data_IF_166230194865
#
_entry.id   IF_166230194865
#
_cell.length_a   1.000
_cell.length_b   1.000
_cell.length_c   1.000
_cell.angle_alpha   90.00
_cell.angle_beta   90.00
_cell.angle_gamma   90.00
#
_symmetry.space_group_name_H-M   'P 1'
#
loop_
_entity.id
_entity.type
_entity.pdbx_description
1 polymer ?
#
# COMPACT_ATOMS: atom_id res chain seq x y z
N UNK A 1 13.22 -36.03 -33.05
CA UNK A 1 11.76 -34.87 -33.16
C UNK A 1 11.44 -34.24 -32.05
N UNK A 2 12.24 -33.47 -31.22
CA UNK A 2 11.58 -32.99 -30.15
C UNK A 2 9.85 -32.04 -30.36
N UNK A 3 9.36 -33.16 -29.78
CA UNK A 3 7.89 -32.60 -29.75
C UNK A 3 7.94 -30.78 -29.33
N UNK A 4 7.31 -30.12 -30.22
CA UNK A 4 7.14 -28.70 -29.72
C UNK A 4 6.62 -28.56 -28.48
N UNK A 5 6.89 -27.58 -27.72
CA UNK A 5 6.24 -27.38 -25.93
C UNK A 5 4.73 -26.80 -26.56
N UNK A 6 4.06 -27.51 -25.58
CA UNK A 6 2.85 -26.73 -26.05
C UNK A 6 2.64 -25.68 -25.38
N UNK A 7 2.37 -24.13 -26.26
CA UNK A 7 1.85 -22.89 -25.20
C UNK A 7 1.06 -23.44 -23.98
N UNK A 8 0.99 -22.03 -23.10
CA UNK A 8 1.03 -22.19 -21.82
C UNK A 8 -0.72 -21.74 -21.75
N UNK A 9 -1.08 -20.78 -23.32
CA UNK A 9 -2.48 -20.78 -23.30
C UNK A 9 -3.50 -21.45 -23.88
N UNK A 10 -3.09 -23.30 -24.15
CA UNK A 10 -3.61 -23.75 -24.11
C UNK A 10 -3.92 -25.16 -23.16
N UNK A 11 -3.34 -24.34 -22.02
CA UNK A 11 -3.14 -25.61 -21.38
C UNK A 11 -3.65 -25.45 -19.65
N UNK A 12 -4.50 -26.71 -19.59
CA UNK A 12 -5.25 -26.78 -18.23
C UNK A 12 -4.51 -27.56 -17.29
N UNK A 13 -4.26 -27.01 -15.98
CA UNK A 13 -3.71 -28.22 -14.72
C UNK A 13 -4.49 -28.81 -14.56
N UNK A 14 -3.72 -29.74 -13.79
CA UNK A 14 -4.37 -30.36 -12.99
C UNK A 14 -5.24 -29.94 -11.83
N UNK A 15 -4.83 -28.43 -11.33
CA UNK A 15 -5.21 -27.63 -10.46
C UNK A 15 -4.89 -26.71 -10.90
N UNK A 16 -6.17 -25.97 -10.62
CA UNK A 16 -6.32 -24.27 -11.24
C UNK A 16 -7.05 -23.85 -10.31
N UNK A 17 -6.40 -22.45 -9.90
CA UNK A 17 -7.15 -21.47 -8.92
C UNK A 17 -6.65 -20.20 -8.79
N UNK A 18 -7.71 -19.41 -8.61
CA UNK A 18 -7.73 -17.97 -9.03
C UNK A 18 -8.42 -17.30 -8.12
N UNK A 19 -6.89 -16.19 -7.68
CA UNK A 19 -7.91 -15.01 -6.59
C UNK A 19 -7.98 -14.06 -7.62
N UNK A 20 -8.59 -13.02 -7.41
CA UNK A 20 -8.87 -11.57 -7.83
C UNK A 20 -9.38 -10.51 -6.58
N UNK A 21 -8.31 -9.59 -6.56
CA UNK A 21 -8.38 -8.49 -6.35
C UNK A 21 -8.50 -7.51 -6.89
N UNK A 22 -9.70 -6.62 -5.99
CA UNK A 22 -10.24 -5.24 -6.90
C UNK A 22 -10.11 -3.84 -5.65
N UNK A 23 -9.64 -3.00 -5.96
CA UNK A 23 -10.21 -1.82 -5.09
C UNK A 23 -11.20 -1.40 -5.29
N UNK A 24 -11.74 -1.19 -4.20
CA UNK A 24 -13.49 -1.03 -4.21
C UNK A 24 -13.45 0.33 -3.04
N UNK A 25 -14.49 0.80 -3.22
CA UNK A 25 -15.61 2.06 -2.49
C UNK A 25 -16.52 1.52 -1.16
N UNK A 26 -16.56 0.59 0.23
CA UNK A 26 -17.42 0.38 1.34
C UNK A 26 -18.67 2.08 0.89
N UNK A 27 -19.66 1.54 0.84
CA UNK A 27 -20.82 2.16 0.95
C UNK A 27 -21.51 2.18 1.84
N UNK A 28 -21.45 0.90 2.70
CA UNK A 28 -22.06 0.70 3.94
C UNK A 28 -20.55 -0.43 4.76
N UNK A 29 -21.02 -0.66 5.81
CA UNK A 29 -20.75 -2.37 6.98
C UNK A 29 -21.51 -3.04 6.10
N UNK A 30 -20.94 -4.44 5.54
CA UNK A 30 -21.69 -5.46 4.61
C UNK A 30 -22.49 -5.80 6.06
N UNK A 31 -23.99 -6.76 5.93
CA UNK A 31 -24.35 -8.04 7.12
C UNK A 31 -23.75 -8.99 6.70
N UNK A 32 -22.69 -9.07 6.20
CA UNK A 32 -21.67 -10.43 5.99
C UNK A 32 -21.14 -11.05 7.08
N UNK A 33 -20.73 -12.14 7.31
CA UNK A 33 -20.09 -13.01 8.37
C UNK A 33 -18.33 -12.40 8.55
N UNK A 34 -17.58 -11.85 9.87
CA UNK A 34 -16.90 -11.67 9.92
C UNK A 34 -15.73 -11.95 9.54
N UNK A 35 -14.40 -11.76 9.40
CA UNK A 35 -13.45 -12.42 9.02
C UNK A 35 -13.45 -12.86 7.67
N UNK A 36 -12.14 -13.44 7.08
CA UNK A 36 -12.22 -14.32 5.56
C UNK A 36 -12.56 -14.77 5.18
N UNK A 37 -12.51 -15.43 4.12
CA UNK A 37 -13.30 -16.24 3.38
C UNK A 37 -12.48 -17.95 4.41
N UNK A 38 -13.41 -18.47 4.76
CA UNK A 38 -12.92 -19.94 5.15
C UNK A 38 -12.81 -20.56 4.31
N UNK A 39 -11.63 -21.52 4.44
CA UNK A 39 -11.52 -22.77 3.09
C UNK A 39 -11.66 -23.55 4.04
N UNK A 40 -11.97 -25.23 3.70
CA UNK A 40 -12.30 -26.62 4.62
C UNK A 40 -11.03 -27.16 3.88
N UNK A 41 -10.44 -28.29 4.58
CA UNK A 41 -9.36 -29.41 4.23
C UNK A 41 -9.41 -30.19 5.23
N UNK A 42 -10.49 -31.48 4.48
CA UNK A 42 -10.96 -32.41 5.65
C UNK A 42 -11.33 -32.10 6.51
N UNK A 43 -10.98 -32.46 7.93
CA UNK A 43 -11.76 -31.79 9.02
C UNK A 43 -10.44 -30.33 9.35
N UNK A 44 -10.17 -29.69 8.67
CA UNK A 44 -9.49 -28.64 9.00
C UNK A 44 -9.97 -27.25 8.18
N UNK A 45 -10.10 -26.39 9.10
CA UNK A 45 -10.84 -24.84 8.85
C UNK A 45 -9.90 -24.28 8.91
N UNK A 46 -9.66 -23.32 7.64
CA UNK A 46 -8.75 -22.32 7.97
C UNK A 46 -9.32 -20.58 8.04
N UNK A 47 -9.58 -20.44 9.41
CA UNK A 47 -10.62 -19.06 9.28
C UNK A 47 -9.32 -18.00 9.78
N UNK A 48 -9.95 -17.19 10.23
CA UNK A 48 -9.55 -16.07 10.88
C UNK A 48 -8.53 -16.32 11.79
N UNK A 49 -9.47 -16.98 12.96
CA UNK A 49 -8.43 -17.35 13.95
C UNK A 49 -6.86 -18.28 13.92
N UNK A 50 -7.17 -19.52 12.96
CA UNK A 50 -6.09 -20.28 12.57
C UNK A 50 -5.09 -19.29 11.71
N UNK A 51 -5.46 -18.22 10.33
CA UNK A 51 -4.25 -17.32 10.10
C UNK A 51 -4.33 -16.33 10.47
N UNK A 52 -4.75 -16.23 11.92
CA UNK A 52 -3.61 -15.36 12.80
C UNK A 52 -3.05 -15.45 13.35
N UNK A 53 -2.34 -16.97 13.73
CA UNK A 53 -1.28 -17.71 14.42
C UNK A 53 0.10 -17.44 13.35
N UNK A 54 -0.49 -17.57 12.10
CA UNK A 54 1.09 -16.58 11.02
C UNK A 54 1.85 -15.81 11.32
N UNK A 55 0.82 -14.49 11.67
CA UNK A 55 1.12 -13.10 11.63
C UNK A 55 1.57 -12.79 13.13
N UNK A 56 2.29 -11.57 12.78
CA UNK A 56 2.34 -10.52 14.27
C UNK A 56 1.28 -10.31 14.40
N UNK A 57 1.02 -9.77 15.89
CA UNK A 57 -0.58 -9.46 16.39
C UNK A 57 -0.74 -8.06 15.80
N UNK A 58 -0.27 -7.26 15.26
CA UNK A 58 -0.03 -6.11 14.98
C UNK A 58 -0.47 -6.23 12.78
N UNK A 59 -0.36 -7.32 12.64
CA UNK A 59 -0.42 -7.48 11.25
C UNK A 59 -1.91 -8.09 10.99
N UNK A 60 -2.19 -9.54 12.37
CA UNK A 60 -3.33 -10.06 12.03
C UNK A 60 -4.50 -8.79 12.57
N UNK A 61 -4.27 -7.80 13.23
CA UNK A 61 -5.09 -7.01 13.71
C UNK A 61 -5.30 -5.96 12.48
N UNK A 62 -4.24 -5.62 11.40
CA UNK A 62 -4.40 -5.35 10.30
C UNK A 62 -5.58 -5.91 9.08
N UNK A 63 -5.53 -6.92 8.94
CA UNK A 63 -5.74 -8.03 7.92
C UNK A 63 -7.44 -8.52 8.77
N UNK A 64 -7.13 -9.05 9.55
CA UNK A 64 -8.99 -9.31 10.48
C UNK A 64 -9.71 -8.53 11.57
N UNK A 65 -8.75 -7.75 11.76
CA UNK A 65 -9.15 -6.44 12.82
C UNK A 65 -9.29 -6.37 14.30
N UNK A 66 -9.39 -6.45 15.01
CA UNK A 66 -9.93 -5.79 16.78
C UNK A 66 -11.63 -6.21 16.78
N UNK A 67 -11.50 -6.78 18.22
CA UNK A 67 -12.33 -6.64 18.87
C UNK A 67 -13.29 -5.16 18.84
N UNK A 68 -14.80 -5.50 18.18
CA UNK A 68 -15.35 -4.09 18.30
C UNK A 68 -14.80 -3.23 16.90
N UNK A 69 -13.76 -3.71 16.21
CA UNK A 69 -13.10 -3.17 15.17
C UNK A 69 -13.05 -3.99 13.75
N UNK A 70 -13.82 -4.45 13.39
CA UNK A 70 -14.23 -5.51 11.90
C UNK A 70 -13.61 -4.66 10.66
N UNK A 71 -12.77 -5.33 10.18
CA UNK A 71 -11.89 -4.90 8.80
C UNK A 71 -12.27 -5.47 7.72
N UNK A 72 -12.56 -6.91 7.98
CA UNK A 72 -12.91 -7.61 7.24
C UNK A 72 -14.38 -8.82 7.50
N UNK A 73 -14.65 -9.40 5.98
CA UNK A 73 -15.79 -10.15 5.73
C UNK A 73 -15.80 -10.53 4.47
N UNK A 74 -16.59 -11.63 4.65
CA UNK A 74 -16.52 -12.69 3.64
C UNK A 74 -18.16 -13.30 3.42
N UNK A 75 -18.22 -13.35 1.93
CA UNK A 75 -19.55 -13.98 1.50
C UNK A 75 -19.35 -15.47 0.59
N UNK A 76 -19.92 -16.23 1.20
CA UNK A 76 -19.40 -17.17 0.91
C UNK A 76 -20.64 -17.68 -1.19
N UNK A 77 -20.32 -18.15 -1.33
CA UNK A 77 -21.07 -17.87 -3.17
C UNK A 77 -20.82 -19.49 -3.76
N UNK A 78 -21.99 -20.03 -4.69
CA UNK A 78 -21.35 -21.09 -5.65
C UNK A 78 -22.25 -21.06 -6.70
N UNK A 79 -20.98 -20.06 -7.33
CA UNK A 79 -21.89 -19.99 -8.78
C UNK A 79 -20.52 -20.76 -9.92
N UNK A 80 -20.96 -21.10 -11.02
CA UNK A 80 -20.30 -21.40 -11.93
C UNK A 80 -20.84 -21.03 -13.64
N UNK A 81 -19.88 -20.47 -14.29
CA UNK A 81 -20.16 -20.28 -15.42
C UNK A 81 -18.83 -20.34 -16.03
N UNK A 82 -18.71 -20.37 -17.41
CA UNK A 82 -17.93 -20.27 -18.63
C UNK A 82 -17.05 -21.35 -17.97
N UNK A 83 -16.37 -22.93 -17.21
CA UNK A 83 -15.13 -22.81 -17.06
C UNK A 83 -14.84 -22.11 -15.87
N UNK A 84 -15.45 -21.75 -14.78
CA UNK A 84 -15.00 -20.94 -13.82
C UNK A 84 -15.93 -20.80 -12.54
N UNK A 85 -15.80 -21.05 -11.35
CA UNK A 85 -16.78 -21.28 -10.01
C UNK A 85 -16.34 -20.26 -9.10
N UNK A 86 -16.60 -19.53 -9.16
CA UNK A 86 -16.95 -18.58 -7.82
C UNK A 86 -17.24 -19.38 -6.86
N UNK A 87 -16.54 -19.58 -5.53
CA UNK A 87 -16.62 -20.23 -4.14
C UNK A 87 -17.11 -19.42 -3.07
N UNK A 88 -16.52 -17.77 -3.46
CA UNK A 88 -16.67 -16.60 -2.26
C UNK A 88 -16.33 -15.33 -2.67
N UNK A 89 -16.18 -14.15 -1.49
CA UNK A 89 -15.98 -13.32 -2.02
C UNK A 89 -15.44 -13.20 -0.46
N UNK A 90 -14.61 -11.70 -0.54
CA UNK A 90 -14.00 -11.32 0.54
C UNK A 90 -14.39 -9.54 0.74
N UNK A 91 -14.52 -8.69 1.30
CA UNK A 91 -13.96 -7.64 1.50
C UNK A 91 -12.94 -7.20 2.65
N UNK A 92 -12.23 -6.39 2.54
CA UNK A 92 -10.79 -6.06 3.38
C UNK A 92 -11.34 -4.32 3.61
N UNK A 93 -11.23 -3.72 4.65
CA UNK A 93 -11.04 -2.51 4.59
C UNK A 93 -9.90 -2.09 4.73
N UNK A 94 -9.60 -0.75 3.84
CA UNK A 94 -8.06 -0.45 3.46
C UNK A 94 -8.12 1.05 3.78
N UNK A 95 -8.89 1.46 4.62
CA UNK A 95 -8.99 2.74 5.12
C UNK A 95 -8.16 3.63 5.13
N UNK A 96 -7.54 4.36 4.46
CA UNK A 96 -6.91 5.35 4.97
C UNK A 96 -7.11 6.78 5.39
N UNK A 97 -6.70 7.57 6.40
CA UNK A 97 -7.22 8.70 6.98
C UNK A 97 -7.73 9.28 6.17
N UNK A 98 -7.70 10.04 4.73
CA UNK A 98 -8.11 10.76 3.60
C UNK A 98 -9.15 10.05 2.86
N UNK A 99 -9.05 8.71 2.97
CA UNK A 99 -9.87 7.56 1.67
C UNK A 99 -10.57 6.52 2.80
N UNK A 100 -11.40 7.32 3.94
CA UNK A 100 -11.62 6.03 4.99
C UNK A 100 -12.68 5.13 4.46
N UNK A 101 -13.16 5.21 3.00
CA UNK A 101 -14.45 4.16 2.48
C UNK A 101 -13.64 2.98 1.72
N UNK A 102 -12.47 3.29 1.49
CA UNK A 102 -10.95 2.11 0.59
C UNK A 102 -11.32 1.12 1.31
N UNK A 103 -11.28 -0.18 0.55
CA UNK A 103 -11.14 -1.56 0.93
C UNK A 103 -10.77 -2.19 -0.77
N UNK A 104 -10.99 -3.75 -0.07
CA UNK A 104 -10.60 -4.64 -1.72
C UNK A 104 -11.38 -5.45 -1.50
N UNK A 105 -11.60 -5.73 -2.41
CA UNK A 105 -12.80 -6.83 -2.67
C UNK A 105 -12.04 -8.10 -3.32
N UNK A 106 -12.04 -9.18 -2.77
CA UNK A 106 -11.61 -10.38 -3.28
C UNK A 106 -12.16 -11.14 -3.67
N UNK A 107 -12.25 -12.21 -5.07
CA UNK A 107 -13.05 -13.00 -5.27
C UNK A 107 -11.95 -14.28 -5.73
N UNK A 108 -12.92 -15.62 -4.79
CA UNK A 108 -12.22 -17.22 -4.85
C UNK A 108 -12.39 -17.85 -5.97
N UNK A 109 -12.18 -18.20 -7.22
CA UNK A 109 -12.18 -18.94 -8.39
C UNK A 109 -11.47 -20.23 -8.18
N UNK A 110 -11.67 -21.41 -8.42
CA UNK A 110 -11.54 -22.37 -9.38
C UNK A 110 -11.94 -22.41 -10.72
N UNK A 111 -10.69 -23.11 -11.94
CA UNK A 111 -10.77 -22.77 -13.37
C UNK A 111 -10.23 -24.26 -13.91
N UNK A 112 -11.77 -24.50 -14.68
CA UNK A 112 -11.68 -25.43 -15.55
C UNK A 112 -11.32 -25.76 -16.90
N UNK A 113 -10.76 -24.05 -17.20
CA UNK A 113 -10.12 -24.29 -18.80
C UNK A 113 -8.66 -23.48 -18.71
N UNK A 114 -8.05 -23.21 -19.81
CA UNK A 114 -6.86 -22.92 -19.59
C UNK A 114 -6.10 -21.58 -18.67
N UNK A 115 -5.61 -21.79 -17.60
CA UNK A 115 -5.52 -20.48 -16.61
C UNK A 115 -4.84 -19.08 -17.57
N UNK A 116 -3.82 -19.03 -18.09
CA UNK A 116 -3.16 -18.26 -19.34
C UNK A 116 -4.28 -17.24 -19.68
N UNK A 117 -5.16 -17.83 -20.55
CA UNK A 117 -6.32 -16.71 -21.43
C UNK A 117 -6.84 -15.83 -20.47
N UNK A 118 -7.23 -16.78 -19.03
CA UNK A 118 -8.10 -16.03 -17.84
C UNK A 118 -7.43 -14.73 -17.58
N UNK A 119 -6.38 -15.21 -17.02
CA UNK A 119 -5.42 -13.82 -16.16
C UNK A 119 -5.02 -12.89 -17.46
N UNK A 120 -4.82 -13.10 -19.03
CA UNK A 120 -5.12 -12.08 -19.68
C UNK A 120 -5.77 -11.80 -20.00
N UNK A 121 -7.20 -11.79 -19.72
CA UNK A 121 -8.59 -11.42 -19.88
C UNK A 121 -8.46 -10.19 -18.72
N UNK A 122 -8.68 -10.51 -17.96
CA UNK A 122 -8.16 -9.85 -16.74
C UNK A 122 -7.33 -8.59 -16.68
N UNK A 123 -6.70 -8.64 -17.25
CA UNK A 123 -5.50 -8.13 -17.52
C UNK A 123 -6.02 -6.88 -18.86
N UNK A 124 -6.84 -7.13 -19.40
CA UNK A 124 -6.87 -6.07 -20.50
C UNK A 124 -6.41 -6.41 -21.61
N UNK A 125 -6.22 -7.62 -22.13
CA UNK A 125 -4.82 -8.20 -22.93
C UNK A 125 -5.36 -9.16 -24.09
N UNK A 126 -7.01 -9.35 -24.19
CA UNK A 126 -7.00 -10.17 -25.26
C UNK A 126 -8.52 -9.51 -26.52
N UNK A 127 -8.38 -9.79 -27.70
CA UNK A 127 -8.69 -9.06 -28.72
C UNK A 127 -10.47 -8.95 -28.62
N UNK A 128 -11.12 -9.78 -27.52
CA UNK A 128 -12.45 -10.25 -28.10
C UNK A 128 -13.08 -9.87 -26.53
N UNK A 129 -13.86 -9.09 -26.37
CA UNK A 129 -14.50 -8.56 -25.63
C UNK A 129 -16.13 -9.66 -24.81
N UNK A 130 -16.41 -10.44 -25.86
CA UNK A 130 -16.95 -11.74 -26.02
C UNK A 130 -16.68 -12.85 -24.46
N UNK A 131 -15.47 -12.58 -24.10
CA UNK A 131 -15.11 -13.90 -22.81
C UNK A 131 -14.01 -12.77 -22.01
N UNK A 132 -14.79 -11.56 -21.37
CA UNK A 132 -14.46 -11.42 -20.35
C UNK A 132 -14.88 -11.80 -19.19
N UNK A 133 -14.06 -12.25 -18.23
CA UNK A 133 -14.07 -13.42 -16.80
C UNK A 133 -14.94 -12.29 -15.98
N UNK A 134 -15.17 -11.25 -15.75
CA UNK A 134 -15.29 -10.49 -15.01
C UNK A 134 -16.87 -10.27 -15.42
N UNK A 135 -17.74 -11.39 -16.16
CA UNK A 135 -18.80 -10.60 -16.63
C UNK A 135 -20.08 -11.55 -16.28
N UNK A 136 -21.45 -11.17 -16.78
CA UNK A 136 -22.25 -11.97 -16.67
C UNK A 136 -22.59 -12.08 -15.03
N UNK A 137 -22.72 -13.37 -14.31
CA UNK A 137 -22.71 -13.72 -13.18
C UNK A 137 -21.48 -13.42 -12.14
N UNK A 138 -20.30 -12.99 -12.54
CA UNK A 138 -18.97 -12.44 -12.22
C UNK A 138 -18.97 -11.59 -11.83
N UNK A 139 -19.60 -10.18 -12.78
CA UNK A 139 -20.04 -8.77 -12.91
C UNK A 139 -19.42 -8.37 -11.14
N UNK A 140 -18.42 -7.89 -10.91
CA UNK A 140 -18.51 -7.40 -9.64
C UNK A 140 -19.15 -5.88 -9.11
N UNK A 141 -19.12 -5.41 -9.96
CA UNK A 141 -20.70 -4.36 -9.53
C UNK A 141 -22.13 -4.98 -9.04
N UNK A 142 -21.99 -6.27 -9.67
CA UNK A 142 -23.77 -6.70 -9.25
C UNK A 142 -23.37 -7.52 -8.38
N UNK A 143 -21.81 -8.45 -8.05
CA UNK A 143 -22.02 -9.14 -6.80
C UNK A 143 -21.67 -8.69 -5.51
N UNK A 144 -21.45 -7.06 -5.58
CA UNK A 144 -21.01 -5.61 -4.53
C UNK A 144 -21.88 -4.92 -4.33
N UNK A 145 -23.59 -5.21 -5.55
CA UNK A 145 -24.26 -3.98 -5.17
C UNK A 145 -24.79 -3.35 -3.81
N UNK A 146 -25.42 -2.31 -3.85
CA UNK A 146 -25.67 -2.09 -2.31
C UNK A 146 -24.28 -1.89 -1.07
N UNK A 147 -23.11 -2.38 -1.81
CA UNK A 147 -22.26 -3.09 -0.36
C UNK A 147 -21.14 -2.10 -0.82
N UNK A 148 -20.25 -2.06 -1.82
CA UNK A 148 -18.99 -1.48 -2.08
C UNK A 148 -19.07 -0.89 -3.85
N UNK A 149 -18.63 0.16 -4.34
CA UNK A 149 -18.78 0.42 -5.39
C UNK A 149 -17.10 0.69 -6.11
N UNK A 150 -16.98 -0.30 -7.51
CA UNK A 150 -15.94 -0.06 -8.12
C UNK A 150 -16.02 1.38 -8.68
N UNK A 151 -16.27 2.08 -8.98
CA UNK A 151 -15.81 3.27 -10.07
C UNK A 151 -15.42 4.48 -8.91
N UNK A 152 -14.95 4.08 -7.95
CA UNK A 152 -14.27 5.28 -6.89
C UNK A 152 -13.10 5.02 -6.97
N UNK A 153 -12.23 4.55 -7.65
CA UNK A 153 -10.94 4.57 -8.12
C UNK A 153 -10.42 5.43 -9.17
N UNK A 154 -10.49 6.64 -8.41
CA UNK A 154 -9.97 7.95 -9.04
C UNK A 154 -8.17 7.31 -9.40
N UNK A 155 -7.76 6.70 -9.39
CA UNK A 155 -6.68 5.92 -9.75
C UNK A 155 -6.63 6.01 -11.62
N UNK A 156 -5.56 6.82 -11.98
CA UNK A 156 -4.98 5.99 -13.85
C UNK A 156 -5.56 4.97 -14.39
N UNK A 157 -5.71 4.70 -14.66
CA UNK A 157 -6.58 3.85 -15.96
C UNK A 157 -5.41 2.47 -15.65
N UNK A 158 -4.53 2.63 -15.78
CA UNK A 158 -3.12 1.24 -15.07
C UNK A 158 -3.10 0.69 -13.57
N UNK A 159 -3.56 1.13 -12.96
CA UNK A 159 -3.99 0.92 -11.34
C UNK A 159 -5.25 0.50 -11.02
N UNK A 160 -6.27 0.71 -11.92
CA UNK A 160 -7.40 0.16 -12.37
C UNK A 160 -7.97 -1.31 -12.48
N UNK A 161 -6.98 -2.17 -13.09
CA UNK A 161 -7.13 -3.76 -13.25
C UNK A 161 -6.79 -4.02 -12.08
N UNK A 162 -7.75 -5.11 -11.92
CA UNK A 162 -7.78 -6.03 -11.02
C UNK A 162 -5.86 -7.03 -10.49
N UNK A 163 -5.69 -6.99 -9.89
CA UNK A 163 -4.32 -7.83 -8.92
C UNK A 163 -4.72 -9.56 -8.87
N UNK A 164 -3.89 -10.38 -9.68
CA UNK A 164 -4.71 -12.02 -9.86
C UNK A 164 -3.58 -12.67 -8.85
N UNK A 165 -3.99 -13.76 -8.54
CA UNK A 165 -3.48 -14.70 -7.83
C UNK A 165 -3.49 -16.26 -8.29
N UNK A 166 -2.46 -16.43 -9.22
CA UNK A 166 -2.71 -17.66 -10.19
C UNK A 166 -2.13 -19.00 -9.23
N UNK A 167 -2.75 -19.72 -9.20
CA UNK A 167 -2.17 -21.14 -8.95
C UNK A 167 -2.45 -21.86 -9.89
N UNK A 168 -1.15 -22.69 -10.12
CA UNK A 168 -1.46 -24.14 -11.02
C UNK A 168 -0.28 -25.09 -10.71
N UNK A 169 -0.95 -26.57 -10.73
CA UNK A 169 -0.59 -27.89 -10.73
C UNK A 169 -0.24 -28.47 -12.11
N UNK A 170 0.69 -28.88 -12.35
CA UNK A 170 0.81 -29.80 -13.58
C UNK A 170 0.35 -31.48 -13.03
N UNK A 171 -0.39 -31.78 -14.44
CA UNK A 171 -0.48 -33.29 -15.14
C UNK A 171 0.37 -34.02 -15.32
N UNK A 172 0.71 -35.62 -15.45
CA UNK A 172 1.62 -35.42 -15.69
C UNK A 172 2.53 -35.72 -17.19
N UNK A 173 1.42 -35.08 -18.27
CA UNK A 173 1.76 -34.66 -19.52
C UNK A 173 2.14 -33.47 -19.73
N UNK A 174 2.26 -32.42 -18.44
CA UNK A 174 2.83 -30.90 -18.80
C UNK A 174 4.47 -31.01 -18.15
N UNK A 175 5.11 -31.99 -18.83
CA UNK A 175 6.11 -32.02 -18.64
C UNK A 175 7.25 -30.71 -18.49
N UNK A 176 6.77 -29.67 -19.73
CA UNK A 176 7.61 -28.06 -19.21
C UNK A 176 7.48 -28.01 -18.30
N UNK A 177 6.73 -28.33 -17.49
CA UNK A 177 6.77 -27.49 -16.22
C UNK A 177 7.58 -28.44 -15.07
N UNK A 178 7.62 -30.10 -15.74
CA UNK A 178 8.21 -31.16 -14.24
C UNK A 178 9.28 -31.22 -14.10
N UNK A 179 10.03 -30.92 -12.96
CA UNK A 179 11.08 -31.75 -12.80
C UNK A 179 11.44 -33.35 -13.33
N UNK A 180 12.85 -33.27 -14.06
CA UNK A 180 12.93 -34.76 -14.30
C UNK A 180 13.12 -35.92 -13.20
N UNK A 181 13.63 -35.10 -11.93
CA UNK A 181 13.70 -36.22 -10.89
C UNK A 181 13.63 -34.86 -9.56
N UNK A 182 13.06 -35.55 -8.10
CA UNK A 182 13.38 -34.73 -7.13
C UNK A 182 14.64 -33.85 -6.62
N UNK A 183 15.78 -34.35 -7.17
CA UNK A 183 17.07 -33.49 -7.37
C UNK A 183 16.97 -32.95 -8.55
N UNK A 184 16.77 -32.93 -9.31
CA UNK A 184 16.91 -32.60 -10.78
C UNK A 184 16.43 -30.90 -11.01
N UNK A 185 17.57 -29.96 -11.85
CA UNK A 185 17.16 -29.46 -12.40
C UNK A 185 15.57 -28.65 -12.75
N UNK A 186 15.19 -27.50 -12.31
CA UNK A 186 14.34 -27.32 -13.12
C UNK A 186 14.12 -26.62 -14.47
N UNK A 187 13.37 -27.30 -15.26
CA UNK A 187 13.33 -26.58 -16.24
C UNK A 187 13.20 -25.12 -17.08
N UNK A 188 13.61 -24.66 -17.39
CA UNK A 188 13.58 -23.11 -17.86
C UNK A 188 12.11 -22.94 -18.03
N UNK A 189 11.72 -23.77 -19.04
CA UNK A 189 10.13 -23.65 -19.19
C UNK A 189 9.31 -23.60 -18.68
N UNK A 190 9.14 -23.77 -16.80
CA UNK A 190 8.52 -23.72 -15.78
C UNK A 190 9.08 -22.26 -15.40
N UNK A 191 10.16 -21.88 -15.39
CA UNK A 191 10.32 -20.00 -14.94
C UNK A 191 9.66 -19.35 -15.86
N UNK A 192 9.15 -20.10 -17.48
CA UNK A 192 8.72 -18.68 -18.34
C UNK A 192 6.95 -19.06 -17.73
N UNK A 193 6.43 -20.38 -17.58
CA UNK A 193 5.40 -20.25 -17.50
C UNK A 193 4.75 -19.78 -16.30
N UNK A 194 5.54 -19.68 -15.26
CA UNK A 194 5.46 -19.17 -13.78
C UNK A 194 5.78 -17.61 -14.07
N UNK A 195 6.13 -17.05 -14.80
CA UNK A 195 6.23 -15.51 -15.35
C UNK A 195 5.33 -15.04 -16.18
N UNK A 196 4.41 -16.11 -17.22
CA UNK A 196 3.61 -15.94 -18.09
C UNK A 196 2.26 -15.59 -17.46
N UNK A 197 1.98 -16.71 -16.17
CA UNK A 197 0.92 -16.51 -15.29
C UNK A 197 1.02 -15.38 -14.66
N UNK A 198 2.45 -14.94 -13.58
CA UNK A 198 2.46 -13.44 -12.80
C UNK A 198 1.95 -12.38 -13.49
N UNK A 199 2.57 -12.47 -14.80
CA UNK A 199 3.04 -11.22 -15.68
C UNK A 199 1.79 -11.02 -16.68
N UNK A 200 0.96 -11.92 -16.28
CA UNK A 200 -0.58 -11.90 -17.33
C UNK A 200 -0.51 -12.10 -18.64
N UNK A 201 1.10 -12.18 -19.06
CA UNK A 201 0.75 -11.86 -20.68
C UNK A 201 1.87 -13.49 -21.58
N UNK A 202 1.78 -13.16 -22.61
CA UNK A 202 2.58 -14.13 -24.04
C UNK A 202 3.98 -13.17 -24.47
N UNK A 203 4.69 -14.46 -24.63
CA UNK A 203 5.60 -13.50 -25.99
C UNK A 203 5.04 -12.62 -26.62
N UNK A 204 3.96 -12.97 -26.92
CA UNK A 204 3.55 -11.81 -28.33
C UNK A 204 3.40 -10.30 -27.14
N UNK A 205 2.30 -10.57 -26.51
CA UNK A 205 2.11 -9.19 -25.32
C UNK A 205 3.15 -8.81 -24.75
N UNK A 206 4.04 -9.16 -24.31
CA UNK A 206 5.84 -8.75 -23.59
C UNK A 206 7.17 -9.57 -24.21
N UNK A 207 7.99 -9.49 -25.05
CA UNK A 207 8.75 -10.77 -25.24
C UNK A 207 9.69 -10.65 -24.40
N UNK A 208 10.31 -12.01 -23.39
CA UNK A 208 10.75 -11.84 -22.22
C UNK A 208 12.20 -11.83 -23.23
N UNK A 209 13.32 -10.94 -23.61
CA UNK A 209 14.83 -11.57 -24.29
C UNK A 209 15.43 -12.66 -23.57
N UNK A 210 15.85 -13.50 -24.16
CA UNK A 210 16.69 -14.19 -23.64
C UNK A 210 18.01 -14.12 -22.42
N UNK A 211 18.43 -12.93 -22.96
CA UNK A 211 19.73 -12.32 -22.27
C UNK A 211 19.38 -11.67 -20.79
N UNK A 212 17.85 -11.21 -20.82
CA UNK A 212 17.44 -10.59 -19.67
C UNK A 212 16.44 -11.54 -18.85
N UNK A 213 16.11 -12.57 -19.34
CA UNK A 213 15.14 -13.72 -18.70
C UNK A 213 15.39 -13.94 -17.55
N UNK A 214 17.10 -14.38 -17.04
CA UNK A 214 17.86 -14.75 -15.82
C UNK A 214 17.16 -13.66 -14.89
N UNK A 215 17.89 -12.28 -15.00
CA UNK A 215 17.15 -11.18 -14.12
C UNK A 215 16.27 -10.88 -13.64
N UNK A 216 15.20 -10.92 -14.81
CA UNK A 216 13.30 -10.74 -14.49
C UNK A 216 12.77 -12.14 -13.56
N UNK A 217 14.25 -13.25 -13.60
CA UNK A 217 13.47 -13.98 -12.84
C UNK A 217 13.84 -14.64 -11.53
N UNK A 218 15.24 -13.66 -11.39
CA UNK A 218 15.86 -13.49 -9.85
C UNK A 218 15.38 -13.61 -8.42
N UNK A 219 14.29 -13.09 -8.44
CA UNK A 219 13.11 -12.99 -7.67
C UNK A 219 12.01 -13.71 -7.86
N UNK A 220 12.12 -14.76 -8.08
CA UNK A 220 11.68 -16.07 -8.02
C UNK A 220 11.80 -16.48 -6.66
N UNK A 221 10.78 -16.95 -5.83
CA UNK A 221 10.50 -17.44 -4.37
C UNK A 221 10.43 -19.12 -4.76
N UNK A 222 11.51 -19.68 -4.30
CA UNK A 222 11.37 -21.01 -4.29
C UNK A 222 10.70 -21.87 -3.25
N UNK A 223 9.73 -21.96 -3.30
CA UNK A 223 8.84 -22.67 -1.54
C UNK A 223 9.49 -23.63 -1.30
N UNK A 224 9.37 -24.82 -2.27
CA UNK A 224 10.04 -25.97 -2.02
C UNK A 224 10.79 -26.65 -3.79
N UNK A 225 11.34 -27.87 -3.36
CA UNK A 225 11.36 -28.27 -4.86
C UNK A 225 9.91 -28.88 -5.20
N UNK A 226 8.99 -28.71 -4.44
CA UNK A 226 7.38 -29.26 -4.96
C UNK A 226 7.35 -27.70 -6.03
N UNK A 227 7.52 -26.83 -6.21
CA UNK A 227 6.78 -25.35 -6.37
C UNK A 227 7.35 -24.17 -6.24
N UNK A 228 7.28 -23.10 -6.88
CA UNK A 228 7.80 -21.93 -7.09
C UNK A 228 6.42 -21.06 -6.97
N UNK A 229 7.10 -19.59 -6.45
CA UNK A 229 5.81 -18.18 -6.68
C UNK A 229 6.99 -17.15 -7.30
N UNK A 230 5.95 -16.38 -8.25
CA UNK A 230 6.51 -14.87 -8.95
C UNK A 230 5.61 -14.04 -8.00
N UNK A 231 6.19 -12.69 -8.08
CA UNK A 231 5.57 -11.42 -7.48
C UNK A 231 5.61 -11.10 -7.95
N UNK A 232 4.85 -10.22 -9.24
CA UNK A 232 5.17 -9.18 -10.22
C UNK A 232 3.93 -7.94 -9.83
N UNK A 233 4.19 -6.65 -10.36
CA UNK A 233 3.75 -5.45 -9.88
C UNK A 233 1.73 -5.80 -10.28
N UNK A 234 0.95 -6.11 -11.33
CA UNK A 234 -0.11 -6.93 -11.67
C UNK A 234 -0.30 -8.52 -11.21
N UNK A 235 0.28 -9.15 -10.52
CA UNK A 235 -0.18 -10.64 -10.36
C UNK A 235 0.60 -11.43 -9.91
N UNK A 236 1.02 -12.38 -8.57
CA UNK A 236 1.14 -13.39 -8.41
C UNK A 236 1.41 -14.23 -8.99
N UNK A 237 1.95 -15.84 -9.35
CA UNK A 237 1.80 -16.52 -9.79
C UNK A 237 2.15 -17.90 -8.86
N UNK A 238 1.97 -19.19 -9.02
CA UNK A 238 1.98 -19.92 -7.77
C UNK A 238 2.49 -21.34 -9.27
N UNK A 239 3.35 -21.96 -8.92
CA UNK A 239 3.53 -23.06 -10.21
C UNK A 239 4.10 -24.72 -9.70
N UNK A 240 3.63 -25.40 -9.51
CA UNK A 240 3.72 -26.97 -9.59
C UNK A 240 4.74 -27.26 -9.87
N UNK A 241 5.99 -28.25 -9.36
CA UNK A 241 6.68 -28.75 -10.63
C UNK A 241 6.99 -30.56 -10.53
N UNK A 242 6.41 -30.79 -9.76
CA UNK A 242 5.84 -32.38 -10.05
C UNK A 242 4.14 -32.55 -10.23
N UNK A 243 3.98 -33.65 -10.83
CA UNK A 243 2.97 -33.89 -10.83
C UNK A 243 1.71 -34.16 -9.91
N UNK A 244 0.75 -33.63 -10.18
CA UNK A 244 -0.42 -33.98 -9.04
C UNK A 244 -1.44 -34.52 -9.15
N UNK A 245 -1.20 -35.42 -8.09
CA UNK A 245 -1.79 -36.78 -8.18
C UNK A 245 -2.95 -36.55 -8.02
N UNK A 246 -4.02 -35.48 -7.52
CA UNK A 246 -5.23 -35.75 -7.35
C UNK A 246 -5.74 -35.23 -5.89
N UNK A 247 -6.70 -35.07 -5.38
CA UNK A 247 -7.12 -35.71 -3.88
C UNK A 247 -6.20 -36.22 -2.38
N UNK A 248 -5.61 -35.02 -1.72
CA UNK A 248 -4.94 -35.50 -0.89
C UNK A 248 -3.54 -35.23 -1.21
N UNK A 249 -3.24 -35.02 -2.63
CA UNK A 249 -1.99 -34.47 -3.07
C UNK A 249 -1.34 -32.85 -2.39
N UNK A 250 -0.11 -32.98 -1.83
CA UNK A 250 0.24 -31.59 -1.53
C UNK A 250 -0.44 -30.15 -2.12
N UNK A 251 -0.49 -30.27 -3.17
CA UNK A 251 -0.93 -29.04 -4.39
C UNK A 251 -2.42 -29.09 -3.91
N UNK A 252 -3.29 -29.63 -2.90
CA UNK A 252 -4.30 -29.17 -2.34
C UNK A 252 -3.73 -28.39 -0.94
N UNK A 253 -2.85 -28.57 -0.46
CA UNK A 253 -2.24 -27.63 0.76
C UNK A 253 -1.76 -26.49 -0.52
N UNK A 254 -1.01 -26.74 -0.82
CA UNK A 254 -0.28 -25.30 -1.55
C UNK A 254 -1.17 -24.33 -2.23
N UNK A 255 -2.32 -24.96 -2.82
CA UNK A 255 -3.44 -24.30 -3.12
C UNK A 255 -4.67 -23.54 -2.27
N UNK A 256 -4.57 -23.98 -1.21
CA UNK A 256 -5.42 -23.55 0.07
C UNK A 256 -4.12 -22.64 0.69
N UNK A 257 -2.92 -22.65 0.99
CA UNK A 257 -1.78 -21.45 1.38
C UNK A 257 -1.80 -20.41 0.63
N UNK A 258 -2.24 -20.69 -0.79
CA UNK A 258 -1.77 -19.48 -1.90
C UNK A 258 -3.18 -18.62 -1.77
N UNK A 259 -4.43 -19.24 -1.35
CA UNK A 259 -5.73 -18.34 -0.96
C UNK A 259 -5.90 -18.00 0.32
N UNK A 260 -5.29 -18.42 1.13
CA UNK A 260 -5.19 -17.95 2.56
C UNK A 260 -3.59 -17.18 2.96
N UNK A 261 -2.86 -18.15 3.70
CA UNK A 261 -1.52 -16.87 4.22
C UNK A 261 -0.97 -16.55 3.40
N UNK A 262 -0.56 -16.88 2.22
CA UNK A 262 0.02 -16.26 0.84
C UNK A 262 -0.49 -15.07 0.42
N UNK A 263 -2.02 -15.28 0.62
CA UNK A 263 -2.86 -14.28 -0.01
C UNK A 263 -2.77 -12.96 1.27
N UNK A 264 -2.65 -13.59 2.46
CA UNK A 264 -2.87 -12.15 2.98
C UNK A 264 -1.22 -12.00 3.13
N UNK A 265 -0.39 -12.45 3.02
CA UNK A 265 0.72 -11.57 2.80
C UNK A 265 0.80 -10.28 2.09
N UNK A 266 0.58 -10.73 0.96
CA UNK A 266 0.40 -9.77 -0.71
C UNK A 266 -0.60 -8.83 -0.07
N UNK A 267 -1.62 -9.08 0.43
CA UNK A 267 -2.94 -7.90 0.91
C UNK A 267 -2.39 -7.13 1.80
N UNK A 268 -1.35 -7.49 3.13
CA UNK A 268 -0.69 -6.84 3.41
C UNK A 268 0.28 -6.08 2.95
N UNK A 269 0.94 -6.01 1.89
CA UNK A 269 1.99 -5.80 0.81
C UNK A 269 0.99 -4.64 0.36
N UNK A 270 -0.45 -4.58 0.16
CA UNK A 270 -1.14 -3.52 -0.75
C UNK A 270 -1.92 -2.87 0.07
N UNK A 271 -2.21 -3.35 1.44
CA UNK A 271 -2.41 -2.26 2.53
C UNK A 271 -1.31 -1.16 2.55
N UNK A 272 0.08 -1.93 2.70
CA UNK A 272 1.01 -0.97 2.73
C UNK A 272 1.34 -0.18 1.32
N UNK A 273 1.35 -0.75 0.73
CA UNK A 273 1.62 0.55 -0.64
C UNK A 273 0.32 1.64 -0.58
N UNK A 274 -0.81 0.97 -0.50
CA UNK A 274 -2.26 1.81 -0.49
C UNK A 274 -1.54 3.46 0.95
N UNK A 275 -0.57 2.90 1.84
CA UNK A 275 -0.45 4.05 2.94
C UNK A 275 0.64 4.62 2.92
N UNK A 276 1.73 4.61 1.93
CA UNK A 276 2.77 4.62 1.72
C UNK A 276 2.01 6.17 0.51
N UNK A 277 1.56 5.54 -0.31
CA UNK A 277 0.71 6.60 -1.34
C UNK A 277 -0.39 7.62 -0.61
N UNK A 278 -0.74 7.15 0.63
CA UNK A 278 -0.94 8.65 1.41
C UNK A 278 -0.14 9.45 2.35
N UNK A 279 0.81 8.77 2.52
CA UNK A 279 1.98 9.38 3.54
C UNK A 279 2.64 10.73 2.53
N UNK A 280 2.39 10.15 1.10
CA UNK A 280 3.34 10.68 -0.37
C UNK A 280 2.46 12.11 -0.46
N UNK A 281 1.35 12.09 -0.50
CA UNK A 281 -0.04 13.04 -0.70
C UNK A 281 0.37 13.70 0.66
N UNK A 282 0.42 13.55 1.94
CA UNK A 282 0.00 14.24 3.01
C UNK A 282 1.69 14.96 3.27
N UNK A 283 2.68 14.51 2.84
CA UNK A 283 4.07 15.15 3.09
C UNK A 283 3.77 16.30 1.52
N UNK A 284 3.49 16.11 0.22
CA UNK A 284 3.07 17.05 -0.59
C UNK A 284 2.12 18.19 -0.20
N UNK A 285 1.50 18.04 0.75
CA UNK A 285 0.48 18.95 1.36
C UNK A 285 1.34 19.95 2.36
N UNK A 286 1.92 19.47 2.95
CA UNK A 286 2.91 19.93 4.05
C UNK A 286 3.03 21.90 3.82
N UNK A 287 3.33 22.08 2.77
CA UNK A 287 4.20 23.28 2.16
C UNK A 287 2.67 24.09 1.55
N UNK A 288 2.04 23.60 1.08
CA UNK A 288 0.48 24.37 0.41
C UNK A 288 -0.10 24.94 1.73
N UNK A 289 0.03 24.31 2.92
CA UNK A 289 -0.32 24.76 4.64
C UNK A 289 -0.41 26.26 5.00
N UNK A 290 -1.06 27.03 5.40
CA UNK A 290 -1.07 28.28 6.04
C UNK A 290 -0.63 27.95 7.26
N UNK A 291 -0.92 26.69 7.22
CA UNK A 291 0.31 26.11 9.65
C UNK A 291 0.99 24.78 8.68
N UNK A 292 2.18 25.19 8.51
CA UNK A 292 2.91 24.13 8.31
C UNK A 292 3.75 22.97 9.43
N UNK A 293 3.79 23.97 10.50
CA UNK A 293 3.79 23.09 11.84
C UNK A 293 3.07 22.39 12.41
N UNK A 294 1.62 22.42 12.78
CA UNK A 294 0.74 21.75 12.54
C UNK A 294 0.55 20.33 11.61
N UNK A 295 0.40 20.53 10.21
CA UNK A 295 0.46 19.63 9.47
C UNK A 295 1.55 18.49 9.53
N UNK A 296 3.20 18.86 9.80
CA UNK A 296 4.18 18.23 9.95
C UNK A 296 3.86 17.55 11.22
N UNK A 297 3.47 17.69 12.45
CA UNK A 297 3.36 16.63 13.56
C UNK A 297 2.13 16.29 13.57
N UNK A 298 1.08 16.26 12.08
CA UNK A 298 -0.16 14.77 11.91
C UNK A 298 0.93 14.15 10.60
N UNK A 299 1.78 14.73 9.80
CA UNK A 299 2.19 13.55 9.43
C UNK A 299 3.32 12.56 10.12
N UNK A 300 4.09 13.00 10.99
CA UNK A 300 4.94 12.26 11.98
C UNK A 300 3.95 11.49 12.67
N UNK A 301 2.69 11.69 13.12
CA UNK A 301 1.43 10.84 14.15
C UNK A 301 1.51 9.45 12.86
N UNK A 302 1.02 9.92 11.45
CA UNK A 302 0.51 9.02 10.33
C UNK A 302 1.86 8.15 10.27
N UNK A 303 3.15 9.00 9.86
CA UNK A 303 4.09 7.80 9.72
C UNK A 303 4.17 7.02 11.18
N UNK A 304 4.03 7.33 12.51
CA UNK A 304 4.39 6.55 13.75
C UNK A 304 3.03 5.37 14.06
N UNK A 305 2.13 5.64 13.54
CA UNK A 305 0.98 4.63 13.38
C UNK A 305 1.07 3.73 12.25
N UNK A 306 1.43 4.14 10.80
CA UNK A 306 1.88 3.07 9.97
C UNK A 306 2.82 2.24 10.44
N UNK A 307 3.97 2.70 10.83
CA UNK A 307 5.10 1.58 10.97
C UNK A 307 5.17 0.64 12.26
N UNK A 308 4.12 1.25 13.37
CA UNK A 308 3.88 0.52 14.12
C UNK A 308 2.73 -1.20 13.72
N UNK A 309 2.10 -0.12 13.07
CA UNK A 309 1.14 -1.15 12.25
C UNK A 309 1.17 -2.39 11.07
N UNK A 310 1.86 -1.70 10.28
CA UNK A 310 1.76 -2.41 8.86
C UNK A 310 3.30 -2.65 8.24
N UNK A 311 4.31 -1.91 9.18
CA UNK A 311 5.56 -1.53 8.78
C UNK A 311 6.82 -2.37 9.48
N UNK A 312 6.75 -3.45 9.74
CA UNK A 312 8.10 -4.29 10.84
C UNK A 312 8.61 -4.85 9.92
N UNK A 313 10.03 -5.42 10.49
CA UNK A 313 10.96 -6.21 9.51
C UNK A 313 10.55 -8.08 9.70
N UNK A 314 9.71 -8.23 10.38
CA UNK A 314 9.26 -9.13 10.35
C UNK A 314 7.62 -9.66 10.75
N UNK A 315 6.65 -9.38 9.97
CA UNK A 315 5.71 -9.78 9.50
C UNK A 315 4.36 -10.71 9.88
N UNK A 316 4.99 -11.69 9.32
CA UNK A 316 4.90 -13.33 9.46
C UNK A 316 5.89 -14.06 10.59
N UNK A 317 4.78 -15.25 11.10
CA UNK A 317 6.01 -15.90 11.77
C UNK A 317 7.12 -17.19 10.65
N UNK A 318 6.62 -17.14 9.69
CA UNK A 318 6.33 -18.37 8.78
C UNK A 318 7.20 -18.01 7.82
N UNK A 319 8.46 -18.18 6.81
CA UNK A 319 9.59 -17.85 6.35
C UNK A 319 9.18 -17.29 4.73
N UNK A 320 8.28 -18.05 4.10
CA UNK A 320 7.76 -18.06 2.90
C UNK A 320 6.77 -16.87 2.71
N UNK A 321 6.06 -17.15 3.51
CA UNK A 321 4.56 -15.41 3.39
C UNK A 321 5.54 -14.30 3.62
N UNK A 322 6.52 -14.23 4.51
CA UNK A 322 7.55 -13.00 4.33
C UNK A 322 8.68 -12.87 3.39
N UNK A 323 8.53 -13.63 2.64
CA UNK A 323 9.74 -13.68 1.25
C UNK A 323 8.37 -12.97 0.10
N UNK A 324 7.47 -13.77 0.59
CA UNK A 324 6.48 -13.36 -0.87
C UNK A 324 6.23 -11.59 -0.78
N UNK A 325 6.27 -11.23 0.59
CA UNK A 325 5.38 -9.57 0.78
C UNK A 325 6.85 -8.60 0.81
N UNK A 326 8.29 -9.53 0.96
CA UNK A 326 9.45 -8.92 0.58
C UNK A 326 9.60 -8.82 -1.04
N UNK A 327 8.70 -9.70 -1.54
CA UNK A 327 8.74 -9.69 -3.29
C UNK A 327 7.92 -8.53 -3.79
N UNK A 328 6.87 -8.53 -3.16
CA UNK A 328 5.98 -7.70 -3.19
C UNK A 328 6.57 -5.88 -3.15
N UNK A 329 6.63 -5.92 -1.86
CA UNK A 329 7.42 -4.70 -1.18
C UNK A 329 8.27 -4.17 -2.46
N UNK A 330 9.54 -5.29 -2.84
CA UNK A 330 10.62 -4.86 -3.88
C UNK A 330 9.76 -4.21 -5.33
N UNK A 331 8.89 -5.00 -6.02
CA UNK A 331 7.98 -4.91 -6.94
C UNK A 331 7.60 -3.43 -6.84
N UNK A 332 6.95 -3.02 -5.95
CA UNK A 332 6.29 -1.68 -5.68
C UNK A 332 7.15 -0.90 -4.92
N UNK A 333 8.16 -0.78 -4.60
CA UNK A 333 9.97 -0.16 -4.10
C UNK A 333 9.36 0.68 -2.90
N UNK A 334 8.40 0.04 -2.39
CA UNK A 334 8.12 0.56 -0.99
C UNK A 334 8.95 0.92 0.04
N UNK A 335 9.67 0.19 0.23
CA UNK A 335 11.14 0.34 0.88
C UNK A 335 11.73 1.65 0.85
N UNK A 336 12.11 1.94 -0.57
CA UNK A 336 12.81 3.16 -0.92
C UNK A 336 11.95 4.52 -0.84
N UNK A 337 10.13 4.43 -1.41
CA UNK A 337 9.08 5.28 -1.29
C UNK A 337 9.57 5.57 0.20
N UNK A 338 9.07 4.64 1.05
CA UNK A 338 9.01 4.92 2.34
C UNK A 338 10.29 6.13 2.83
N UNK A 339 11.82 5.31 2.39
CA UNK A 339 13.09 6.04 3.32
C UNK A 339 13.19 7.28 2.72
N UNK A 340 12.24 7.74 1.76
CA UNK A 340 12.35 8.81 0.76
C UNK A 340 11.53 10.13 1.75
N UNK A 341 10.16 9.39 1.89
CA UNK A 341 9.54 9.74 3.21
C UNK A 341 10.00 10.89 4.47
N UNK A 342 10.60 9.45 4.65
CA UNK A 342 11.07 9.86 6.06
C UNK A 342 12.11 10.57 5.69
N UNK A 343 13.00 11.05 5.32
CA UNK A 343 14.03 11.81 4.66
C UNK A 343 13.93 13.05 4.52
N UNK A 344 12.63 13.47 3.44
CA UNK A 344 12.04 14.80 3.52
C UNK A 344 11.15 15.16 4.60
N UNK A 345 10.44 14.18 5.76
CA UNK A 345 10.17 14.36 6.79
C UNK A 345 10.35 14.83 7.69
N UNK A 346 12.15 14.69 7.95
CA UNK A 346 12.70 15.06 9.06
C UNK A 346 13.52 16.74 8.24
N UNK A 347 13.65 16.50 7.06
CA UNK A 347 14.43 17.79 6.00
C UNK A 347 13.37 19.18 6.87
N UNK A 348 11.80 18.98 6.82
CA UNK A 348 10.88 19.79 6.91
C UNK A 348 11.12 20.07 8.09
N UNK A 349 11.29 19.24 8.91
CA UNK A 349 11.28 19.25 10.66
C UNK A 349 12.57 20.46 11.20
N UNK A 350 13.94 19.86 9.97
CA UNK A 350 14.91 21.23 11.01
C UNK A 350 13.96 22.51 10.08
N UNK A 351 13.75 22.43 9.02
CA UNK A 351 13.22 23.76 8.20
C UNK A 351 11.61 24.20 8.92
N UNK A 352 10.83 23.67 9.53
CA UNK A 352 9.96 24.38 10.39
C UNK A 352 10.83 24.94 11.89
N UNK A 353 11.60 23.83 12.46
CA UNK A 353 11.97 24.22 13.19
C UNK A 353 12.76 25.94 13.39
N UNK A 354 13.73 25.69 12.38
CA UNK A 354 14.47 27.37 11.92
C UNK A 354 13.57 28.20 11.66
N UNK A 355 12.50 28.20 11.27
CA UNK A 355 11.28 28.91 11.24
C UNK A 355 10.57 29.80 12.51
N UNK A 356 10.47 28.65 13.10
CA UNK A 356 9.94 28.96 14.77
C UNK A 356 11.14 29.88 15.01
N UNK A 357 12.28 29.45 15.60
CA UNK A 357 13.33 29.95 15.90
C UNK A 357 14.15 31.41 15.77
N UNK A 358 13.46 31.67 14.34
CA UNK A 358 13.66 32.83 13.70
C UNK A 358 12.46 33.99 14.15
N UNK A 359 11.42 33.60 14.19
CA UNK A 359 10.27 34.24 14.96
C UNK A 359 10.59 34.39 16.16
N UNK A 360 10.53 33.70 17.06
CA UNK A 360 10.81 33.45 18.58
C UNK A 360 11.66 34.35 18.48
N UNK A 361 12.98 34.79 17.90
CA UNK A 361 13.80 35.41 18.15
C UNK A 361 13.70 36.94 17.45
N UNK A 362 13.08 36.96 16.38
CA UNK A 362 12.12 38.15 15.93
C UNK A 362 11.32 38.78 16.87
N UNK A 363 10.36 38.03 17.76
CA UNK A 363 9.56 38.51 18.56
C UNK A 363 10.05 39.21 19.92
N UNK A 364 11.14 38.58 20.07
CA UNK A 364 12.04 39.19 21.47
C UNK A 364 12.57 40.27 20.98
N UNK A 365 13.18 40.07 19.76
CA UNK A 365 13.82 41.43 19.35
C UNK A 365 12.85 42.66 19.63
N UNK A 366 11.80 42.41 18.91
CA UNK A 366 10.88 43.35 18.72
C UNK A 366 10.54 43.79 20.35
N UNK A 367 10.02 42.91 21.39
CA UNK A 367 9.72 43.06 22.32
C UNK A 367 10.83 43.61 23.29
N UNK A 368 12.18 43.13 22.61
CA UNK A 368 13.31 44.19 23.34
C UNK A 368 13.26 45.40 22.85
N UNK A 369 13.39 45.83 21.67
CA UNK A 369 13.27 47.50 21.00
C UNK A 369 11.61 47.85 21.33
N UNK A 370 10.80 47.61 21.70
CA UNK A 370 9.67 48.14 22.28
C UNK A 370 10.00 48.42 23.71
N UNK A 371 10.12 47.46 24.78
CA UNK A 371 10.33 47.38 25.68
C UNK A 371 11.73 48.20 26.80
N UNK A 372 13.19 47.91 25.96
CA UNK A 372 13.55 48.74 26.55
C UNK A 372 13.61 50.30 26.73
N UNK A 373 13.35 50.84 25.46
CA UNK A 373 13.25 52.47 26.08
C UNK A 373 11.85 52.96 27.07
N UNK A 374 10.97 52.15 26.63
CA UNK A 374 9.73 52.45 27.57
C UNK A 374 10.04 52.13 28.99
N UNK A 375 10.54 50.65 29.48
CA UNK A 375 10.60 50.58 30.37
C UNK A 375 11.91 51.61 31.26
N UNK A 376 12.96 52.01 31.03
CA UNK A 376 13.90 52.88 30.87
C UNK A 376 13.67 54.51 31.44
N UNK A 377 12.68 54.40 30.26
CA UNK A 377 12.00 56.07 30.49
C UNK A 377 11.37 56.32 31.90
N UNK A 378 10.68 54.82 31.99
CA UNK A 378 9.30 54.66 32.95
C UNK A 378 10.12 54.72 34.29
N UNK A 379 11.12 53.72 34.22
CA UNK A 379 12.12 53.78 35.58
C UNK A 379 13.01 54.79 35.48
N UNK A 380 13.29 56.22 35.03
CA UNK A 380 13.73 57.05 35.05
C UNK A 380 12.73 58.08 35.37
N UNK A 381 11.68 57.93 35.03
CA UNK A 381 10.90 59.08 36.06
C UNK A 381 10.11 58.49 37.35
N UNK A 382 10.21 57.17 37.58
CA UNK A 382 10.07 56.45 39.11
C UNK A 382 11.64 57.31 40.07
N UNK A 383 12.31 56.74 40.10
CA UNK A 383 13.37 57.50 40.68
C UNK A 383 13.74 59.13 40.75
N UNK A 384 13.58 59.80 40.08
CA UNK A 384 13.36 61.15 40.00
C UNK A 384 11.85 61.25 40.66
N UNK A 385 10.93 60.41 41.44
CA UNK A 385 10.01 60.52 41.87
C UNK A 385 8.85 61.85 41.47
N UNK A 386 8.97 61.77 40.20
CA UNK A 386 8.03 62.89 39.35
C UNK A 386 6.69 62.13 38.57
N UNK A 387 5.48 63.20 39.46
CA UNK A 387 4.33 62.79 39.14
C UNK A 387 3.47 63.90 38.16
N UNK A 388 4.25 64.53 37.36
CA UNK A 388 3.78 65.26 36.20
C UNK A 388 3.86 64.63 35.33
N UNK A 389 2.02 64.35 34.84
CA UNK A 389 1.62 64.11 33.81
C UNK A 389 2.09 64.49 32.20
N UNK A 390 2.81 65.55 32.35
CA UNK A 390 3.16 65.93 30.86
C UNK A 390 4.44 65.61 30.86
N UNK A 391 5.40 65.32 32.24
CA UNK A 391 6.96 64.85 31.78
C UNK A 391 6.64 63.15 31.44
N UNK A 392 5.58 62.40 31.87
CA UNK A 392 4.78 61.08 31.03
C UNK A 392 4.92 61.44 29.84
N UNK A 393 3.89 62.02 29.38
CA UNK A 393 3.54 62.03 27.78
C UNK A 393 4.80 62.50 26.97
N UNK A 394 5.76 63.69 27.66
CA UNK A 394 7.15 63.47 26.96
C UNK A 394 8.00 62.14 27.27
N UNK A 395 8.06 62.11 28.11
CA UNK A 395 9.18 60.86 28.17
C UNK A 395 8.50 59.33 27.23
N UNK A 396 6.96 59.37 26.58
CA UNK A 396 6.16 58.24 26.22
C UNK A 396 6.75 58.59 24.50
N UNK A 397 6.35 59.69 24.70
CA UNK A 397 6.35 60.32 23.18
C UNK A 397 8.30 60.29 22.64
N UNK A 398 8.72 60.30 23.01
CA UNK A 398 10.79 59.97 23.28
C UNK A 398 10.52 58.56 23.14
N UNK A 399 10.45 57.99 23.90
CA UNK A 399 10.48 56.34 23.70
C UNK A 399 9.59 55.92 22.68
N UNK A 400 8.64 56.35 22.57
CA UNK A 400 7.90 56.63 20.41
C UNK A 400 9.08 56.97 19.63
N UNK A 401 9.38 57.82 19.86
CA UNK A 401 10.72 58.35 18.94
C UNK A 401 11.66 57.48 18.43
N UNK A 402 12.15 57.65 19.66
CA UNK A 402 13.51 56.42 19.53
C UNK A 402 13.49 55.09 19.16
N UNK A 403 12.41 54.52 19.55
CA UNK A 403 12.02 52.92 18.73
C UNK A 403 11.93 52.56 17.39
N UNK A 404 10.65 54.31 16.87
CA UNK A 404 10.29 54.62 15.62
C UNK A 404 12.18 55.20 14.83
N UNK A 405 12.94 55.21 15.78
CA UNK A 405 14.77 55.53 14.68
C UNK A 405 15.07 54.18 14.89
N UNK A 406 14.94 53.19 16.03
CA UNK A 406 15.45 51.87 16.03
C UNK A 406 15.08 50.92 15.29
N UNK A 407 13.62 50.88 14.59
CA UNK A 407 13.31 50.42 13.85
C UNK A 407 13.57 50.85 12.11
N UNK A 408 14.49 52.12 11.95
CA UNK A 408 14.95 52.37 10.59
C UNK A 408 16.31 51.65 10.47
N UNK A 409 17.00 51.31 11.26
CA UNK A 409 18.17 50.50 11.72
C UNK A 409 18.26 49.08 11.02
N UNK A 410 19.80 48.99 10.01
CA UNK A 410 19.81 47.62 9.46
C UNK A 410 19.14 46.47 10.52
N UNK A 411 19.08 46.32 12.04
CA UNK A 411 18.64 45.53 12.35
C UNK A 411 16.87 45.81 13.20
N UNK A 412 16.96 46.77 13.20
CA UNK A 412 15.09 46.78 13.34
C UNK A 412 14.84 46.57 11.98
N UNK A 413 14.92 46.78 10.66
CA UNK A 413 14.26 46.15 9.59
C UNK A 413 14.35 45.06 9.41
N UNK A 414 15.86 44.22 10.00
CA UNK A 414 15.90 42.62 9.99
C UNK A 414 14.77 42.13 10.83
N UNK A 415 14.10 42.66 12.06
CA UNK A 415 13.66 42.46 12.99
C UNK A 415 11.99 42.46 12.36
N UNK A 416 11.90 43.12 12.17
CA UNK A 416 10.28 43.71 11.37
C UNK A 416 10.14 42.35 9.98
N UNK A 417 11.31 42.32 9.23
CA UNK A 417 11.59 41.27 7.70
C UNK A 417 10.89 40.19 8.58
N UNK A 418 11.47 39.46 9.66
CA UNK A 418 11.18 38.24 10.34
C UNK A 418 10.02 37.89 10.91
N UNK A 419 9.00 39.09 11.17
CA UNK A 419 7.68 38.71 11.93
C UNK A 419 6.70 38.70 10.32
N UNK A 420 6.95 39.65 9.47
CA UNK A 420 6.59 39.72 7.87
C UNK A 420 6.61 38.31 7.10
N UNK A 421 7.71 37.71 7.00
CA UNK A 421 8.33 36.04 6.59
C UNK A 421 7.19 35.16 7.22
N UNK A 422 5.83 35.45 8.10
CA UNK A 422 5.11 34.06 8.26
C UNK A 422 3.64 34.98 7.54
N UNK A 423 3.41 35.96 7.00
CA UNK A 423 2.10 36.53 6.27
C UNK A 423 2.17 35.88 4.89
N UNK A 424 1.90 35.05 4.55
CA UNK A 424 1.91 34.41 3.34
C UNK A 424 1.63 35.30 2.05
N UNK A 425 2.76 35.61 1.25
CA UNK A 425 2.79 36.18 0.10
C UNK A 425 2.98 35.40 -0.69
N UNK A 426 1.92 34.67 -1.63
CA UNK A 426 2.78 33.90 -3.31
C UNK A 426 3.40 35.13 -4.27
N UNK A 427 5.03 34.25 -4.08
CA UNK A 427 5.60 35.45 -4.82
C UNK A 427 4.87 34.81 -6.57
N UNK A 428 5.28 35.58 -7.36
CA UNK A 428 4.62 35.09 -8.76
C UNK A 428 5.59 34.31 -9.55
#
# INVERSE_FOLDING_TARGET
MTAAVPPLDDVTGARQELTVVLPVRLLCVPEWPEGPFPFEMGNRRTDARIRSTYFTPASARALYGAPGRTCRWHLPLDVKHDGMRLLGMELLRAATARKPQQALAVLHFTVERPLLPVVRALAGRLPREADAPLSGPFDPTRLLDGVADLRAADAPSFDARPYTIAFLSPAGQHTPALRASLEGELPATADRWLWQLASRSTPEDFPLPPETAGEQLKDTVRISADWSALVLRQGTAFLGHRTDTGEGDFFTYGALHSRTVYLDALLLGALQRDHIDELTDELSEVFVSLRPARRLSALERSIAVFRSTYWRQHLTAHGTANDLLLAFQNQHRLPVRFNEILAEAADYSRLVQTQESQQISGALGVLTILGLPLGTALGILQVLDDHSVAHLYIALALSIAVTAAVLTTRYGRLVVSSLRGGEGKPRP
#
